data_IF_939684001940
#
_entry.id   IF_939684001940
#
_cell.length_a   1.000
_cell.length_b   1.000
_cell.length_c   1.000
_cell.angle_alpha   90.00
_cell.angle_beta   90.00
_cell.angle_gamma   90.00
#
_symmetry.space_group_name_H-M   'P 1'
#
loop_
_entity.id
_entity.type
_entity.pdbx_description
1 polymer ?
#
# COMPACT_ATOMS: atom_id res chain seq x y z
N UNK A 1 12.08 18.65 -6.76
CA UNK A 1 12.12 17.85 -6.88
C UNK A 1 12.36 17.29 -7.98
N UNK A 2 12.74 16.86 -9.43
CA UNK A 2 12.68 16.28 -10.44
C UNK A 2 12.40 14.84 -10.33
N UNK A 3 11.66 14.19 -11.32
CA UNK A 3 11.84 12.40 -11.15
C UNK A 3 13.07 12.11 -11.48
N UNK A 4 14.13 12.64 -11.88
CA UNK A 4 15.02 11.91 -12.21
C UNK A 4 16.02 11.92 -11.50
N UNK A 5 16.12 13.14 -9.98
CA UNK A 5 16.66 13.39 -8.96
C UNK A 5 16.06 12.25 -7.82
N UNK A 6 14.78 11.89 -8.20
CA UNK A 6 14.35 10.65 -7.07
C UNK A 6 14.96 9.23 -7.65
N UNK A 7 14.93 8.98 -9.35
CA UNK A 7 15.64 8.01 -9.59
C UNK A 7 17.16 7.52 -9.06
N UNK A 8 18.07 9.04 -8.90
CA UNK A 8 18.80 8.68 -9.34
C UNK A 8 19.59 8.10 -7.36
N UNK A 9 18.29 8.49 -6.45
CA UNK A 9 18.41 8.57 -4.88
C UNK A 9 17.86 7.29 -4.93
N UNK A 10 16.82 6.66 -5.51
CA UNK A 10 16.26 5.66 -5.60
C UNK A 10 17.58 4.22 -5.96
N UNK A 11 18.52 4.68 -6.89
CA UNK A 11 19.59 3.64 -7.61
C UNK A 11 21.18 3.68 -6.11
N UNK A 12 21.24 5.00 -5.58
CA UNK A 12 21.76 5.40 -4.03
C UNK A 12 21.40 4.23 -3.03
N UNK A 13 20.21 4.25 -2.74
CA UNK A 13 19.65 3.38 -2.02
C UNK A 13 19.62 1.53 -1.99
N UNK A 14 20.01 1.00 -3.49
CA UNK A 14 20.09 0.15 -3.98
C UNK A 14 21.48 -0.86 -3.67
N UNK A 15 22.22 0.47 -3.19
CA UNK A 15 23.65 -0.62 -3.61
C UNK A 15 24.70 -1.13 -2.22
N UNK A 16 23.24 -1.16 -1.27
CA UNK A 16 23.71 -1.95 0.30
C UNK A 16 23.37 -3.40 -0.27
N UNK A 17 22.51 -3.71 -0.65
CA UNK A 17 21.68 -4.98 -0.04
C UNK A 17 21.63 -5.87 -1.74
N UNK A 18 21.80 -7.24 -1.59
CA UNK A 18 21.68 -7.71 -3.22
C UNK A 18 20.64 -8.66 -3.19
N UNK A 19 20.65 -9.62 -4.45
CA UNK A 19 19.35 -10.22 -4.65
C UNK A 19 19.34 -11.71 -3.37
N UNK A 20 20.63 -11.81 -2.93
CA UNK A 20 20.49 -13.14 -1.69
C UNK A 20 19.64 -12.25 -0.50
N UNK A 21 20.00 -11.30 -0.02
CA UNK A 21 20.01 -10.92 1.05
C UNK A 21 18.56 -10.32 0.77
N UNK A 22 17.59 -10.14 -0.58
CA UNK A 22 16.60 -10.03 -0.75
C UNK A 22 15.79 -11.28 -0.40
N UNK A 23 16.24 -12.70 -1.14
CA UNK A 23 15.78 -13.93 -0.84
C UNK A 23 15.83 -14.19 0.89
N UNK A 24 16.87 -13.68 1.66
CA UNK A 24 17.00 -14.22 2.43
C UNK A 24 15.55 -13.63 3.94
N UNK A 25 15.64 -12.13 3.08
CA UNK A 25 14.43 -11.48 3.80
C UNK A 25 12.93 -12.09 3.19
N UNK A 26 12.93 -12.13 2.29
CA UNK A 26 11.59 -13.16 1.84
C UNK A 26 10.90 -14.23 2.68
N UNK A 27 12.35 -14.65 3.33
CA UNK A 27 12.28 -16.05 3.65
C UNK A 27 11.88 -16.28 5.28
N UNK A 28 12.60 -14.61 6.33
CA UNK A 28 12.30 -14.54 7.36
C UNK A 28 10.69 -14.03 7.42
N UNK A 29 10.30 -13.18 6.28
CA UNK A 29 8.89 -12.63 6.55
C UNK A 29 7.98 -14.08 5.99
N UNK A 30 8.68 -15.46 5.71
CA UNK A 30 7.35 -16.68 5.73
C UNK A 30 7.24 -17.04 6.95
N UNK A 31 8.48 -17.39 7.41
CA UNK A 31 8.73 -17.75 8.67
C UNK A 31 8.36 -17.22 10.42
N UNK A 32 8.01 -15.63 9.56
CA UNK A 32 7.09 -14.68 11.09
C UNK A 32 8.19 -13.87 11.70
N UNK A 33 9.87 -14.51 10.94
CA UNK A 33 10.64 -13.63 12.10
C UNK A 33 10.61 -12.39 11.90
N UNK A 34 10.17 -11.82 10.60
CA UNK A 34 9.79 -10.41 9.85
C UNK A 34 8.34 -10.04 9.77
N UNK A 35 8.09 -9.22 10.26
CA UNK A 35 6.70 -8.58 9.61
C UNK A 35 6.97 -7.31 8.95
N UNK A 36 6.15 -7.37 7.44
CA UNK A 36 6.15 -6.06 6.77
C UNK A 36 5.51 -5.37 6.86
N UNK A 37 4.77 -3.96 7.37
CA UNK A 37 3.91 -2.99 7.81
C UNK A 37 3.64 -2.66 6.48
N UNK A 38 2.97 -2.19 5.67
CA UNK A 38 2.40 -1.81 4.77
C UNK A 38 1.72 -0.22 5.07
N UNK A 39 2.02 0.98 4.46
CA UNK A 39 1.20 2.30 5.46
C UNK A 39 0.41 2.48 3.83
N UNK A 40 -1.31 2.48 4.78
CA UNK A 40 -2.14 3.15 3.55
C UNK A 40 -2.21 4.04 2.90
N UNK A 41 -1.54 5.33 4.01
CA UNK A 41 -1.88 6.34 2.46
C UNK A 41 -0.44 6.54 1.53
N UNK A 42 0.69 5.82 1.66
CA UNK A 42 1.57 5.58 0.68
C UNK A 42 1.22 4.42 0.00
N UNK A 43 0.42 3.02 -0.30
CA UNK A 43 -0.10 2.30 -0.99
C UNK A 43 -1.08 3.34 -2.37
N UNK A 44 -1.58 4.53 -2.08
CA UNK A 44 -2.37 4.96 -2.84
C UNK A 44 -1.15 5.58 -4.08
N UNK A 45 0.19 5.90 -3.22
CA UNK A 45 1.14 6.63 -4.35
C UNK A 45 1.87 5.50 -5.50
N UNK A 46 1.83 3.87 -4.80
CA UNK A 46 2.21 3.29 -5.16
C UNK A 46 1.53 2.85 -6.51
N UNK A 47 -0.16 2.70 -6.32
CA UNK A 47 -1.58 2.45 -7.41
C UNK A 47 -1.43 3.45 -8.18
N UNK A 48 -0.97 4.87 -8.06
CA UNK A 48 -1.29 5.81 -8.83
C UNK A 48 -0.22 5.29 -10.36
N UNK A 49 0.83 4.05 -9.97
CA UNK A 49 1.46 3.71 -11.18
C UNK A 49 1.34 2.50 -11.75
N UNK A 50 0.45 1.69 -10.82
CA UNK A 50 0.37 0.33 -11.87
C UNK A 50 -1.05 -0.19 -12.33
N UNK A 51 -1.82 0.92 -11.95
CA UNK A 51 -3.74 1.06 -12.47
C UNK A 51 -4.40 1.65 -12.31
N UNK A 52 -3.97 3.13 -12.75
CA UNK A 52 -4.75 4.26 -12.64
C UNK A 52 -6.27 4.22 -13.46
N UNK A 53 -6.45 3.34 -14.06
CA UNK A 53 -8.06 2.68 -14.62
C UNK A 53 -8.62 1.56 -13.31
N UNK A 54 -8.01 0.72 -12.84
CA UNK A 54 -8.77 -0.19 -12.01
C UNK A 54 -9.08 1.23 -10.63
N UNK A 55 -8.16 1.75 -10.04
CA UNK A 55 -8.41 2.75 -9.48
C UNK A 55 -9.52 4.08 -9.61
N UNK A 56 -9.60 4.16 -10.82
CA UNK A 56 -10.59 5.59 -10.95
C UNK A 56 -12.16 4.71 -10.96
N UNK A 57 -11.79 3.96 -11.60
CA UNK A 57 -13.36 2.87 -12.07
C UNK A 57 -13.68 2.31 -10.44
N UNK A 58 -13.17 2.25 -9.30
CA UNK A 58 -13.27 1.82 -8.22
C UNK A 58 -13.62 2.60 -7.42
N UNK A 59 -12.81 4.22 -7.47
CA UNK A 59 -13.70 5.13 -7.13
C UNK A 59 -14.57 6.13 -7.20
N UNK A 60 -14.79 6.08 -8.87
CA UNK A 60 -16.09 6.49 -9.49
C UNK A 60 -17.69 5.73 -8.88
N UNK A 61 -17.63 4.06 -8.63
CA UNK A 61 -18.37 2.77 -8.01
C UNK A 61 -18.67 3.88 -6.67
N UNK A 62 -17.45 4.10 -5.85
CA UNK A 62 -17.96 4.37 -4.23
C UNK A 62 -18.49 6.05 -4.69
N UNK A 63 -17.95 6.60 -5.47
CA UNK A 63 -18.72 8.52 -5.35
C UNK A 63 -20.15 7.66 -5.97
N UNK A 64 -20.36 6.81 -6.93
CA UNK A 64 -22.19 6.74 -6.96
C UNK A 64 -22.71 6.28 -5.54
N UNK A 65 -21.93 5.13 -5.13
CA UNK A 65 -22.82 4.62 -4.02
C UNK A 65 -22.99 5.45 -2.51
N UNK A 66 -22.54 6.64 -2.48
CA UNK A 66 -22.17 7.76 -1.49
C UNK A 66 -23.44 8.76 -2.29
N UNK A 67 -23.83 9.21 -3.47
CA UNK A 67 -24.57 9.99 -3.88
C UNK A 67 -25.80 9.07 -3.96
N UNK A 68 -26.30 7.94 -4.01
CA UNK A 68 -27.21 6.83 -3.74
C UNK A 68 -27.69 7.26 -2.03
N UNK A 69 -26.61 7.06 -1.60
CA UNK A 69 -26.70 7.02 -0.02
C UNK A 69 -27.41 8.63 0.55
N UNK A 70 -26.86 9.34 0.19
CA UNK A 70 -27.38 10.75 -0.29
C UNK A 70 -28.86 10.78 -0.87
N UNK A 71 -28.57 10.52 -1.86
CA UNK A 71 -30.19 10.90 -1.96
C UNK A 71 -31.10 9.94 -1.34
N UNK A 72 -31.30 8.71 -0.74
CA UNK A 72 -32.46 8.47 0.42
C UNK A 72 -32.53 8.65 1.65
N UNK A 73 -31.18 9.11 2.03
CA UNK A 73 -31.07 9.87 3.34
C UNK A 73 -32.12 11.41 2.92
N UNK A 74 -32.30 12.18 2.02
CA UNK A 74 -32.78 13.19 1.34
C UNK A 74 -34.40 13.07 1.14
N UNK A 75 -35.03 11.59 0.99
CA UNK A 75 -36.51 11.57 1.64
C UNK A 75 -37.28 10.84 2.69
N UNK A 76 -36.08 10.80 3.67
CA UNK A 76 -36.68 10.45 4.70
C UNK A 76 -36.37 8.25 5.19
N UNK A 77 -35.61 7.33 3.98
CA UNK A 77 -36.05 6.42 3.69
C UNK A 77 -34.81 6.11 5.36
N UNK A 78 -34.85 5.99 6.34
CA UNK A 78 -33.79 5.80 7.51
C UNK A 78 -33.65 4.01 7.32
N UNK A 79 -34.26 3.08 6.60
CA UNK A 79 -33.47 1.77 6.48
C UNK A 79 -33.09 1.55 5.59
N UNK A 80 -33.36 2.41 4.31
CA UNK A 80 -32.43 1.87 2.82
C UNK A 80 -31.07 3.15 2.90
N UNK A 81 -31.12 4.32 3.96
CA UNK A 81 -29.99 4.97 4.26
C UNK A 81 -29.39 4.14 5.02
N UNK A 82 -29.37 3.71 5.88
CA UNK A 82 -28.44 3.03 6.78
C UNK A 82 -27.97 1.45 5.81
N UNK A 83 -28.62 1.02 5.14
CA UNK A 83 -28.35 -0.40 4.57
C UNK A 83 -27.30 0.45 2.75
N UNK A 84 -27.56 1.76 2.68
CA UNK A 84 -26.84 1.72 1.34
C UNK A 84 -25.40 2.63 1.96
N UNK A 85 -25.64 3.17 3.62
CA UNK A 85 -24.50 3.62 4.08
C UNK A 85 -23.61 2.22 4.44
N UNK A 86 -24.03 1.07 5.09
CA UNK A 86 -23.08 0.33 5.32
C UNK A 86 -22.51 -0.71 4.15
N UNK A 87 -23.25 -0.47 2.87
CA UNK A 87 -22.89 -1.00 1.77
C UNK A 87 -21.91 0.01 1.43
N UNK A 88 -21.33 0.68 1.15
CA UNK A 88 -20.93 1.98 0.86
C UNK A 88 -19.94 1.94 1.59
N UNK A 89 -19.36 1.96 3.00
CA UNK A 89 -18.13 1.13 4.01
C UNK A 89 -18.10 -0.07 3.54
N UNK A 90 -18.53 -0.98 3.17
CA UNK A 90 -17.81 -2.24 2.63
C UNK A 90 -17.17 -2.17 1.34
N UNK A 91 -18.02 -1.52 0.88
CA UNK A 91 -16.98 -1.69 -0.66
C UNK A 91 -15.57 -0.48 -0.48
N UNK A 92 -15.92 0.48 0.67
CA UNK A 92 -14.81 1.08 0.96
C UNK A 92 -13.35 0.43 1.31
N UNK A 93 -13.82 -0.50 2.27
CA UNK A 93 -13.27 -1.34 2.98
C UNK A 93 -12.65 -2.37 1.80
N UNK A 94 -13.33 -3.00 1.23
CA UNK A 94 -12.82 -3.96 0.68
C UNK A 94 -12.12 -3.36 -0.16
N UNK A 95 -12.37 -2.36 -0.75
CA UNK A 95 -10.98 -1.83 -2.13
C UNK A 95 -9.76 -1.38 -1.84
N UNK A 96 -10.01 -0.79 -0.21
CA UNK A 96 -8.36 -0.46 0.44
C UNK A 96 -7.52 -2.08 0.88
N UNK A 97 -8.57 -3.13 1.13
CA UNK A 97 -8.28 -4.44 1.59
C UNK A 97 -7.59 -4.67 0.26
N UNK A 98 -8.13 -4.64 -1.30
CA UNK A 98 -7.61 -5.16 -2.30
C UNK A 98 -6.26 -4.45 -2.77
N UNK A 99 -6.54 -3.16 -2.40
CA UNK A 99 -5.18 -2.53 -2.99
C UNK A 99 -4.17 -2.55 -2.43
N UNK A 100 -4.45 -2.57 -1.08
CA UNK A 100 -3.19 -3.20 -0.10
C UNK A 100 -2.43 -4.20 -0.46
N UNK A 101 -3.81 -5.43 -0.73
CA UNK A 101 -2.91 -6.96 -1.11
C UNK A 101 -1.91 -6.59 -2.36
N UNK A 102 -2.65 -6.56 -3.47
CA UNK A 102 -2.16 -6.02 -4.54
C UNK A 102 -0.41 -4.84 -4.62
N UNK A 103 -0.54 -3.88 -3.82
CA UNK A 103 0.73 -3.09 -3.79
C UNK A 103 1.14 -3.83 -2.96
N UNK A 104 1.52 -4.39 -2.05
CA UNK A 104 2.17 -5.46 -1.35
C UNK A 104 2.64 -6.49 -2.02
N UNK A 105 2.06 -7.13 -3.04
CA UNK A 105 2.51 -8.50 -3.82
C UNK A 105 3.16 -7.87 -4.90
N UNK A 106 2.82 -6.60 -5.70
CA UNK A 106 4.11 -5.69 -6.38
C UNK A 106 5.00 -5.63 -5.99
N UNK A 107 5.37 -4.85 -4.59
CA UNK A 107 6.54 -4.45 -3.64
C UNK A 107 7.29 -6.20 -3.46
N UNK A 108 6.92 -6.89 -2.92
CA UNK A 108 7.32 -7.74 -2.74
C UNK A 108 7.95 -9.21 -4.04
N UNK A 109 7.48 -9.01 -5.15
CA UNK A 109 7.68 -9.59 -6.58
C UNK A 109 9.13 -9.29 -6.95
N UNK A 110 9.55 -8.23 -6.60
CA UNK A 110 11.74 -8.21 -7.03
C UNK A 110 11.78 -7.27 -6.52
N UNK A 111 12.63 -7.20 -6.28
CA UNK A 111 14.34 -6.53 -5.28
C UNK A 111 14.18 -4.96 -5.43
N UNK A 112 14.19 -4.61 -7.12
CA UNK A 112 13.39 -3.44 -7.04
C UNK A 112 12.39 -2.66 -6.77
N UNK A 113 11.52 -3.54 -6.67
CA UNK A 113 9.92 -2.93 -6.62
C UNK A 113 10.05 -2.68 -4.67
N UNK A 114 10.89 -3.58 -4.09
CA UNK A 114 10.91 -3.81 -2.89
C UNK A 114 11.58 -2.64 -2.45
N UNK A 115 12.97 -2.29 -2.64
CA UNK A 115 13.85 -1.20 -2.69
C UNK A 115 13.16 0.27 -2.59
N UNK A 116 12.34 0.16 -3.94
CA UNK A 116 11.41 1.59 -4.22
C UNK A 116 10.37 1.79 -3.15
N UNK A 117 9.73 0.79 -2.76
CA UNK A 117 8.08 0.87 -2.01
C UNK A 117 9.18 1.65 -0.28
N UNK A 118 10.20 0.21 0.08
CA UNK A 118 10.90 0.78 1.28
C UNK A 118 11.61 2.48 1.62
N UNK A 119 12.14 2.71 0.38
CA UNK A 119 12.63 4.21 -0.08
C UNK A 119 11.15 5.52 -0.11
N UNK A 120 9.96 5.27 -0.45
CA UNK A 120 9.33 6.14 -0.54
C UNK A 120 8.66 5.86 0.82
N UNK A 121 8.74 4.93 1.36
CA UNK A 121 8.24 4.74 3.30
C UNK A 121 6.99 3.85 3.09
N UNK A 122 6.79 3.47 1.42
CA UNK A 122 5.28 2.76 1.88
C UNK A 122 5.43 1.33 2.39
N UNK A 123 6.48 0.79 2.16
CA UNK A 123 6.80 -0.55 3.12
C UNK A 123 7.51 0.15 4.43
N UNK A 124 7.19 -0.67 5.80
CA UNK A 124 8.40 -0.67 6.95
C UNK A 124 8.37 -2.26 7.54
N UNK A 125 9.60 -2.48 8.00
CA UNK A 125 10.01 -3.77 8.44
C UNK A 125 10.04 -3.29 10.05
N UNK A 126 9.25 -4.37 10.47
CA UNK A 126 9.21 -4.51 12.15
C UNK A 126 9.98 -6.15 12.27
N UNK A 127 10.81 -5.92 13.17
CA UNK A 127 11.20 -7.03 14.08
C UNK A 127 11.53 -6.73 15.71
N UNK A 128 10.72 -7.44 16.30
CA UNK A 128 10.55 -7.76 17.63
C UNK A 128 10.02 -6.24 17.95
N UNK A 129 10.01 -5.33 18.79
CA UNK A 129 9.67 -4.04 18.89
C UNK A 129 10.77 -2.52 18.20
N UNK A 130 11.45 -3.29 16.90
CA UNK A 130 12.07 -2.20 16.46
C UNK A 130 11.42 -1.73 14.97
N UNK A 131 11.14 -0.87 14.11
CA UNK A 131 10.57 -0.55 13.09
C UNK A 131 11.47 0.32 12.07
N UNK A 132 12.26 -0.57 11.19
CA UNK A 132 12.94 -0.68 10.50
C UNK A 132 12.53 0.65 9.33
N UNK A 133 12.53 2.15 8.88
CA UNK A 133 12.09 2.66 8.05
C UNK A 133 12.91 3.82 7.25
N UNK A 134 13.50 4.25 6.60
CA UNK A 134 13.59 5.27 5.74
C UNK A 134 13.94 6.40 5.89
N UNK A 135 14.96 7.06 5.96
CA UNK A 135 15.62 7.50 5.78
C UNK A 135 16.88 6.65 7.12
N UNK A 136 15.97 6.49 8.25
CA UNK A 136 16.97 6.87 9.62
C UNK A 136 17.43 5.13 9.38
N UNK A 137 17.23 3.67 9.00
CA UNK A 137 17.58 2.70 8.55
C UNK A 137 17.14 1.98 7.33
N UNK A 138 18.42 1.05 7.17
CA UNK A 138 18.33 0.04 5.81
C UNK A 138 17.27 -1.01 5.84
N UNK A 139 16.79 -1.64 5.02
CA UNK A 139 16.10 -2.69 5.67
C UNK A 139 16.74 -4.01 5.87
N UNK A 140 17.82 -3.68 5.45
CA UNK A 140 18.84 -4.66 5.45
C UNK A 140 19.31 -4.93 7.25
N UNK A 141 19.35 -3.69 7.65
CA UNK A 141 19.80 -4.14 8.82
C UNK A 141 18.82 -4.56 9.69
N UNK A 142 17.66 -5.29 9.24
CA UNK A 142 16.68 -6.24 10.05
C UNK A 142 16.92 -7.33 10.02
N UNK A 143 17.81 -7.95 9.00
CA UNK A 143 18.51 -9.16 8.82
C UNK A 143 19.08 -9.92 10.22
#
# INVERSE_FOLDING_TARGET
MSQDEKRKEIRQFKSAADDEDFNRLIQKIKSGELKIAMTRDKSRNILRQFDKKFYYLYFICVLAAAAVTIYFISIGRLYISLTALAVTLMLFFAFWSLITRRAFNWAIKKKKNFDYAYYITAVTIKKDSKEYKYPHHHWKDAL
#
